data_IF_277172517756
#
_entry.id   IF_277172517756
#
_cell.length_a   1.000
_cell.length_b   1.000
_cell.length_c   1.000
_cell.angle_alpha   90.00
_cell.angle_beta   90.00
_cell.angle_gamma   90.00
#
_symmetry.space_group_name_H-M   'P 1'
#
loop_
_entity.id
_entity.type
_entity.pdbx_description
1 polymer ?
#
# COMPACT_ATOMS: atom_id res chain seq x y z
N UNK A 1 -19.00 -11.76 10.04
CA UNK A 1 -18.67 -12.15 8.95
C UNK A 1 -18.33 -11.32 7.68
N UNK A 2 -18.01 -10.66 6.99
CA UNK A 2 -18.08 -10.04 6.24
C UNK A 2 -17.44 -10.24 5.02
N UNK A 3 -17.80 -11.39 4.17
CA UNK A 3 -16.90 -11.75 3.10
C UNK A 3 -17.50 -11.34 1.38
N UNK A 4 -16.82 -10.36 1.18
CA UNK A 4 -17.46 -9.35 0.11
C UNK A 4 -16.25 -8.88 -0.76
N UNK A 5 -15.29 -9.81 -1.51
CA UNK A 5 -14.12 -9.18 -1.95
C UNK A 5 -14.86 -8.67 -3.67
N UNK A 6 -15.80 -8.91 -3.80
CA UNK A 6 -16.28 -7.88 -5.05
C UNK A 6 -15.95 -6.56 -5.28
N UNK A 7 -15.59 -6.02 -3.98
CA UNK A 7 -15.23 -4.59 -4.48
C UNK A 7 -14.19 -3.75 -4.97
N UNK A 8 -13.46 -4.43 -6.10
CA UNK A 8 -12.62 -4.22 -6.54
C UNK A 8 -12.46 -5.14 -8.14
N UNK A 9 -13.72 -5.76 -8.67
CA UNK A 9 -13.46 -6.48 -9.73
C UNK A 9 -14.46 -6.66 -10.47
N UNK A 10 -14.69 -6.20 -11.89
CA UNK A 10 -16.05 -6.07 -12.92
C UNK A 10 -16.57 -4.57 -13.22
N UNK A 11 -16.24 -3.28 -12.54
CA UNK A 11 -16.58 -2.06 -13.54
C UNK A 11 -15.82 -1.51 -14.05
N UNK A 12 -16.13 -0.34 -15.51
CA UNK A 12 -15.74 0.21 -16.27
C UNK A 12 -14.80 1.09 -15.69
N UNK A 13 -13.45 1.57 -16.19
CA UNK A 13 -12.60 2.25 -15.55
C UNK A 13 -13.16 3.80 -15.32
N UNK A 14 -14.56 4.58 -15.95
CA UNK A 14 -15.42 5.70 -15.53
C UNK A 14 -16.04 5.64 -14.43
N UNK A 15 -16.58 4.51 -13.90
CA UNK A 15 -17.57 4.68 -13.31
C UNK A 15 -16.10 4.43 -11.26
N UNK A 16 -15.12 3.90 -11.43
CA UNK A 16 -14.23 3.83 -10.55
C UNK A 16 -13.85 5.28 -9.88
N UNK A 17 -13.45 6.11 -10.99
CA UNK A 17 -13.12 7.47 -10.89
C UNK A 17 -14.00 8.59 -10.26
N UNK A 18 -14.99 8.52 -10.65
CA UNK A 18 -16.15 9.07 -9.97
C UNK A 18 -16.29 8.95 -8.75
N UNK A 19 -16.38 6.95 -8.41
CA UNK A 19 -16.59 6.74 -7.11
C UNK A 19 -14.96 7.58 -6.18
N UNK A 20 -14.30 7.34 -6.72
CA UNK A 20 -13.30 8.05 -5.87
C UNK A 20 -13.52 8.98 -5.76
N UNK A 21 -13.43 10.28 -6.82
CA UNK A 21 -13.77 11.39 -6.66
C UNK A 21 -14.84 11.76 -5.52
N UNK A 22 -16.29 11.07 -5.61
CA UNK A 22 -17.25 11.35 -4.51
C UNK A 22 -16.84 10.99 -3.30
N UNK A 23 -16.00 9.74 -2.87
CA UNK A 23 -15.57 9.49 -1.53
C UNK A 23 -14.03 10.71 -0.94
N UNK A 24 -13.58 11.17 -2.02
CA UNK A 24 -12.76 12.54 -1.66
C UNK A 24 -13.35 13.39 -1.12
N UNK A 25 -14.61 13.84 -2.20
CA UNK A 25 -14.98 15.28 -1.73
C UNK A 25 -16.12 14.49 0.18
N UNK A 26 -16.33 13.57 -0.36
CA UNK A 26 -16.73 13.52 1.28
C UNK A 26 -16.14 13.71 2.45
N UNK A 27 -14.66 12.65 2.39
CA UNK A 27 -13.64 12.91 3.75
C UNK A 27 -13.34 14.42 3.78
N UNK A 28 -13.19 15.74 2.20
CA UNK A 28 -13.11 16.69 2.51
C UNK A 28 -13.80 17.45 3.17
N UNK A 29 -14.99 17.32 3.56
CA UNK A 29 -16.64 17.67 3.70
C UNK A 29 -16.30 17.35 5.17
N UNK A 30 -15.85 16.01 5.49
CA UNK A 30 -16.32 16.09 6.94
C UNK A 30 -14.70 15.69 7.84
N UNK A 31 -13.53 16.17 7.29
CA UNK A 31 -12.00 16.10 7.91
C UNK A 31 -11.78 17.64 7.20
N UNK A 32 -11.85 18.74 6.92
CA UNK A 32 -11.98 19.82 6.30
C UNK A 32 -10.33 20.14 6.51
N UNK A 33 -9.93 20.28 8.02
CA UNK A 33 -8.69 20.40 8.08
C UNK A 33 -7.41 19.03 8.36
N UNK A 34 -7.87 17.76 7.84
CA UNK A 34 -7.32 16.81 8.19
C UNK A 34 -5.93 17.13 7.39
N UNK A 35 -4.97 16.47 8.36
CA UNK A 35 -3.81 16.61 7.02
C UNK A 35 -3.62 15.36 6.21
N UNK A 36 -4.55 14.31 6.06
CA UNK A 36 -4.57 13.08 5.23
C UNK A 36 -4.52 13.56 4.19
N UNK A 37 -5.79 14.75 3.83
CA UNK A 37 -6.14 15.15 2.34
C UNK A 37 -4.71 15.96 1.94
N UNK A 38 -4.05 16.79 2.62
CA UNK A 38 -3.05 17.56 2.26
C UNK A 38 -1.44 16.93 1.95
N UNK A 39 -1.61 15.27 1.89
CA UNK A 39 -0.60 14.19 1.21
C UNK A 39 -0.38 13.95 -0.02
N UNK A 40 -1.22 13.99 -0.90
CA UNK A 40 -1.28 14.20 -2.27
C UNK A 40 -1.02 14.04 -3.11
N UNK A 41 0.56 14.90 -2.83
CA UNK A 41 0.99 15.90 -4.35
C UNK A 41 2.10 14.86 -5.03
N UNK A 42 2.38 13.53 -4.20
CA UNK A 42 3.85 13.07 -4.86
C UNK A 42 3.56 11.19 -5.00
N UNK A 43 2.26 10.91 -5.38
CA UNK A 43 1.88 9.53 -5.50
C UNK A 43 2.30 9.36 -7.27
N UNK A 44 2.69 8.14 -7.65
CA UNK A 44 3.24 7.82 -8.99
C UNK A 44 1.94 6.39 -9.22
N UNK A 45 1.88 6.28 -10.91
CA UNK A 45 1.26 5.78 -11.01
C UNK A 45 2.22 4.56 -11.72
N UNK A 46 1.79 3.50 -10.66
CA UNK A 46 2.77 1.45 -11.15
C UNK A 46 1.15 1.07 -11.32
N UNK A 47 1.32 0.60 -13.10
CA UNK A 47 0.18 -0.16 -13.30
C UNK A 47 -1.39 0.67 -13.27
N UNK A 48 -2.24 -0.29 -12.35
CA UNK A 48 -3.50 0.44 -12.40
C UNK A 48 -3.33 0.87 -11.09
N UNK A 49 -2.91 1.13 -9.91
CA UNK A 49 -2.93 1.64 -9.06
C UNK A 49 -1.76 2.99 -8.71
N UNK A 50 -2.39 3.76 -7.87
CA UNK A 50 -1.44 5.02 -7.14
C UNK A 50 -1.06 4.82 -6.15
N UNK A 51 0.53 4.32 -6.38
CA UNK A 51 1.72 3.91 -5.00
C UNK A 51 2.21 5.47 -4.90
N UNK A 52 3.08 5.24 -3.81
CA UNK A 52 4.72 6.13 -3.45
C UNK A 52 5.38 6.09 -4.12
N UNK A 53 6.28 6.97 -4.55
CA UNK A 53 7.87 6.74 -5.16
C UNK A 53 8.44 5.84 -4.75
N UNK A 54 8.92 4.88 -5.51
CA UNK A 54 9.93 3.58 -5.21
C UNK A 54 11.13 4.42 -4.11
N UNK A 55 11.60 5.30 -4.10
CA UNK A 55 12.49 5.99 -3.02
C UNK A 55 11.95 5.99 -1.89
N UNK A 56 10.76 6.30 -1.31
CA UNK A 56 9.95 6.89 -0.38
C UNK A 56 9.33 5.49 0.15
N UNK A 57 9.15 4.64 -0.72
CA UNK A 57 8.31 2.91 -0.25
C UNK A 57 9.92 2.34 0.75
N UNK A 58 11.27 2.44 -0.17
CA UNK A 58 12.01 1.78 0.31
C UNK A 58 12.07 2.15 1.55
N UNK A 59 12.56 3.79 2.06
CA UNK A 59 12.36 4.71 2.77
C UNK A 59 11.47 3.94 4.37
N UNK A 60 10.25 4.17 3.96
CA UNK A 60 9.22 3.86 4.79
C UNK A 60 9.40 2.42 5.44
N UNK A 61 9.47 1.66 4.64
CA UNK A 61 9.57 0.06 5.06
C UNK A 61 10.99 -0.43 5.70
N UNK A 62 12.10 0.63 5.45
CA UNK A 62 13.39 0.54 5.89
C UNK A 62 12.99 0.76 7.65
N UNK A 63 12.50 1.80 8.06
CA UNK A 63 11.84 2.59 9.37
C UNK A 63 11.17 1.64 9.97
N UNK A 64 10.20 0.92 8.93
CA UNK A 64 9.22 -0.15 9.95
C UNK A 64 10.45 -1.32 10.74
N UNK A 65 10.97 -2.16 9.41
CA UNK A 65 11.72 -2.77 9.86
C UNK A 65 13.06 -3.45 10.69
N UNK A 66 13.19 -1.78 10.54
CA UNK A 66 14.50 -1.60 12.04
C UNK A 66 13.61 -1.43 12.91
N UNK A 67 12.61 -0.51 12.79
CA UNK A 67 11.86 -0.48 14.53
C UNK A 67 11.34 -2.43 14.57
N UNK A 68 10.79 -3.06 14.35
CA UNK A 68 10.43 -4.40 14.35
C UNK A 68 11.54 -4.84 15.05
N UNK A 69 12.71 -5.12 14.53
CA UNK A 69 13.94 -5.78 14.43
C UNK A 69 14.52 -5.25 15.62
N UNK A 70 14.57 -3.81 15.89
CA UNK A 70 14.95 -3.84 17.27
C UNK A 70 14.23 -4.17 18.70
N UNK A 71 12.72 -4.33 18.80
CA UNK A 71 11.99 -5.22 19.61
C UNK A 71 12.40 -6.95 19.46
N UNK A 72 12.16 -7.23 18.56
CA UNK A 72 12.64 -8.59 18.40
C UNK A 72 13.26 -9.15 17.02
N UNK A 73 14.55 -9.82 17.23
CA UNK A 73 15.60 -9.82 16.24
C UNK A 73 15.40 -11.04 16.02
N UNK A 74 15.33 -11.54 14.14
CA UNK A 74 14.71 -12.56 14.17
C UNK A 74 13.44 -13.40 13.38
N UNK A 75 12.77 -11.85 13.73
CA UNK A 75 11.48 -12.59 12.55
C UNK A 75 11.57 -12.53 10.86
N UNK A 76 10.86 -13.17 11.01
CA UNK A 76 10.74 -13.35 8.79
C UNK A 76 9.90 -12.28 8.31
N UNK A 77 10.36 -11.17 7.89
CA UNK A 77 9.26 -9.64 7.47
C UNK A 77 9.45 -9.61 5.73
N UNK A 78 8.08 -10.27 5.34
CA UNK A 78 7.37 -10.19 3.64
C UNK A 78 6.97 -8.91 3.41
N UNK A 79 7.36 -8.43 2.48
CA UNK A 79 6.35 -7.60 1.41
C UNK A 79 5.64 -7.84 0.85
N UNK A 80 4.07 -7.86 1.15
CA UNK A 80 3.58 -8.37 -0.19
C UNK A 80 2.59 -7.66 -1.15
N UNK A 81 2.77 -8.27 -2.15
CA UNK A 81 2.93 -7.96 -3.63
C UNK A 81 3.44 -6.14 -3.91
N UNK A 82 5.09 -6.76 -3.50
CA UNK A 82 5.86 -5.54 -3.68
C UNK A 82 6.90 -6.00 -4.36
N UNK A 83 7.62 -4.96 -5.49
CA UNK A 83 8.25 -5.43 -6.85
C UNK A 83 9.81 -6.04 -6.17
N UNK A 84 10.39 -7.17 -6.75
CA UNK A 84 11.75 -7.99 -6.78
C UNK A 84 12.82 -6.44 -5.78
N UNK A 85 12.91 -5.31 -6.57
CA UNK A 85 14.02 -4.62 -6.41
C UNK A 85 13.42 -3.87 -5.31
N UNK A 86 12.67 -3.81 -4.65
CA UNK A 86 12.47 -3.16 -3.43
C UNK A 86 12.84 -4.27 -2.43
N UNK A 87 12.60 -5.33 -2.63
CA UNK A 87 12.82 -6.79 -1.77
C UNK A 87 14.55 -6.70 -1.69
N UNK A 88 15.15 -6.49 -2.67
CA UNK A 88 16.77 -6.21 -2.94
C UNK A 88 16.97 -5.31 -2.18
N UNK A 89 16.49 -3.91 -2.11
CA UNK A 89 17.00 -3.01 -1.56
C UNK A 89 16.97 -2.60 -0.31
N UNK A 90 16.15 -3.84 0.66
CA UNK A 90 16.03 -3.82 1.69
C UNK A 90 16.52 -5.39 2.44
N UNK A 91 17.24 -5.85 1.37
CA UNK A 91 18.17 -7.45 1.72
C UNK A 91 17.25 -8.21 2.51
N UNK A 92 15.46 -8.22 1.95
CA UNK A 92 14.95 -8.89 2.43
C UNK A 92 14.86 -10.62 1.26
N UNK A 93 15.12 -11.50 2.04
CA UNK A 93 14.71 -12.87 1.19
C UNK A 93 13.29 -12.71 0.92
N UNK A 94 13.17 -13.68 -0.62
CA UNK A 94 12.19 -14.07 -1.27
C UNK A 94 11.68 -15.43 -0.72
N UNK A 95 12.54 -16.61 -0.43
CA UNK A 95 12.61 -17.67 -0.39
C UNK A 95 11.76 -18.37 0.75
N UNK A 96 10.86 -19.21 0.47
CA UNK A 96 10.17 -19.73 2.10
C UNK A 96 8.77 -18.76 2.80
N UNK A 97 8.65 -17.48 1.99
CA UNK A 97 7.65 -17.38 2.58
C UNK A 97 6.31 -17.65 1.43
N UNK A 98 5.50 -18.43 2.28
CA UNK A 98 4.11 -18.70 2.35
C UNK A 98 2.74 -17.01 2.17
N UNK A 99 2.46 -16.93 1.28
CA UNK A 99 1.48 -15.84 1.40
C UNK A 99 -0.07 -16.37 1.78
N UNK A 100 -0.55 -15.95 2.43
CA UNK A 100 -2.22 -15.87 2.76
C UNK A 100 -2.83 -15.83 1.71
N UNK A 101 -2.44 -15.43 0.35
CA UNK A 101 -3.53 -14.91 -0.42
C UNK A 101 -3.19 -16.05 -1.58
N UNK A 102 -2.61 -17.25 -1.33
CA UNK A 102 -2.79 -18.62 -2.30
C UNK A 102 -3.63 -19.38 -1.67
N UNK A 103 -4.46 -19.27 -1.11
CA UNK A 103 -5.23 -20.17 -0.90
C UNK A 103 -6.73 -19.78 -1.49
#
# INVERSE_FOLDING_TARGET
>A
MITDTTFFTNEPGHTLLDRFKKTLTHIGSSFPESALLKVNKSLVREGKKLRYPKSLRIKMFRTIIDEIKKHKSGIDIALCKEQPEIWKALSLGMKGLSCNCVN
#
